data_IF_790687001151
#
_entry.id   IF_790687001151
#
_cell.length_a   1.000
_cell.length_b   1.000
_cell.length_c   1.000
_cell.angle_alpha   90.00
_cell.angle_beta   90.00
_cell.angle_gamma   90.00
#
_symmetry.space_group_name_H-M   'P 1'
#
loop_
_entity.id
_entity.type
_entity.pdbx_description
1 polymer ?
#
# COMPACT_ATOMS: atom_id res chain seq x y z
N UNK A 1 -17.37 -8.54 2.67
CA UNK A 1 -17.00 -7.49 1.50
C UNK A 1 -16.48 -6.37 1.80
N UNK A 2 -15.16 -6.19 1.17
CA UNK A 2 -14.08 -5.22 1.55
C UNK A 2 -15.27 -3.64 1.67
N UNK A 3 -15.02 -3.01 3.03
CA UNK A 3 -15.65 -1.84 3.01
C UNK A 3 -14.95 -0.69 2.09
N UNK A 4 -13.24 -0.38 1.81
CA UNK A 4 -13.05 -0.05 1.23
C UNK A 4 -13.45 0.24 0.18
N UNK A 5 -14.14 -0.34 -0.98
CA UNK A 5 -14.85 -0.45 -2.20
C UNK A 5 -16.02 0.71 -2.11
N UNK A 6 -16.50 0.76 -1.22
CA UNK A 6 -17.73 1.80 -1.25
C UNK A 6 -16.93 3.45 -1.46
N UNK A 7 -15.85 3.41 -0.52
CA UNK A 7 -15.51 4.84 -0.76
C UNK A 7 -14.60 5.01 -2.31
N UNK A 8 -13.73 3.66 -2.59
CA UNK A 8 -13.21 3.61 -3.55
C UNK A 8 -14.16 4.17 -4.89
N UNK A 9 -15.39 3.47 -4.81
CA UNK A 9 -16.19 3.85 -5.79
C UNK A 9 -16.73 5.70 -6.12
N UNK A 10 -16.55 5.90 -5.29
CA UNK A 10 -16.61 7.79 -4.97
C UNK A 10 -15.48 8.13 -5.63
N UNK A 11 -14.43 7.73 -5.65
CA UNK A 11 -12.89 8.30 -6.21
C UNK A 11 -12.38 7.10 -6.77
N UNK A 12 -13.21 6.88 -7.98
CA UNK A 12 -12.30 6.33 -9.25
C UNK A 12 -11.17 6.98 -9.81
N UNK A 13 -9.91 6.61 -10.47
CA UNK A 13 -9.55 7.59 -11.02
C UNK A 13 -9.45 6.87 -12.85
N UNK A 14 -9.73 7.89 -13.69
CA UNK A 14 -10.30 7.83 -14.96
C UNK A 14 -8.59 8.07 -15.70
N UNK A 15 -8.76 6.43 -16.63
CA UNK A 15 -7.17 6.26 -16.77
C UNK A 15 -7.51 5.70 -18.63
N UNK A 16 -7.07 6.51 -19.20
CA UNK A 16 -6.77 5.96 -20.85
C UNK A 16 -5.57 4.40 -21.40
N UNK A 17 -6.59 3.35 -21.67
CA UNK A 17 -5.77 2.46 -22.11
C UNK A 17 -6.14 2.33 -23.75
N UNK A 18 -5.53 2.50 -24.61
CA UNK A 18 -5.28 1.92 -26.29
C UNK A 18 -7.13 2.47 -26.79
N UNK A 19 -7.19 3.98 -26.66
CA UNK A 19 -8.07 4.42 -26.63
C UNK A 19 -9.35 4.67 -26.43
N UNK A 20 -9.41 3.57 -24.82
CA UNK A 20 -10.51 3.57 -24.36
C UNK A 20 -10.44 4.56 -23.09
N UNK A 21 -11.58 4.93 -21.68
CA UNK A 21 -11.32 5.72 -20.95
C UNK A 21 -11.93 4.50 -19.78
N UNK A 22 -10.99 4.18 -19.21
CA UNK A 22 -11.64 3.12 -17.52
C UNK A 22 -11.33 3.70 -16.84
N UNK A 23 -11.92 3.23 -15.46
CA UNK A 23 -11.89 3.91 -14.25
C UNK A 23 -11.29 2.86 -13.50
N UNK A 24 -10.39 3.16 -12.47
CA UNK A 24 -10.09 1.74 -11.52
C UNK A 24 -10.12 2.50 -9.93
N UNK A 25 -9.66 1.70 -9.25
CA UNK A 25 -9.26 2.74 -8.35
C UNK A 25 -8.09 3.22 -7.89
N UNK A 26 -8.14 4.11 -6.97
CA UNK A 26 -7.01 4.80 -6.71
C UNK A 26 -6.17 3.80 -5.54
N UNK A 27 -4.81 4.45 -6.43
CA UNK A 27 -3.58 3.49 -5.03
C UNK A 27 -3.66 3.88 -4.24
N UNK A 28 -3.92 4.69 -2.83
CA UNK A 28 -4.08 4.61 -1.43
C UNK A 28 -5.71 3.50 -1.51
N UNK A 29 -6.83 3.14 -2.57
CA UNK A 29 -7.62 2.58 -1.48
C UNK A 29 -7.45 1.14 -2.13
N UNK A 30 -6.50 0.86 -3.30
CA UNK A 30 -6.60 -0.26 -3.34
C UNK A 30 -5.11 -0.78 -2.69
N UNK A 31 -4.79 0.01 -1.71
CA UNK A 31 -4.09 -0.55 -0.07
C UNK A 31 -4.59 -0.52 0.58
N UNK A 32 -5.76 0.23 0.74
CA UNK A 32 -6.97 0.15 2.18
C UNK A 32 -7.55 -1.30 2.08
N UNK A 33 -7.59 -1.70 0.46
CA UNK A 33 -8.32 -3.02 0.27
C UNK A 33 -7.20 -4.50 0.75
N UNK A 34 -6.32 -4.27 0.27
CA UNK A 34 -5.62 -4.65 0.41
C UNK A 34 -4.94 -5.25 1.60
N UNK A 35 -5.07 -4.22 2.79
CA UNK A 35 -4.73 -4.56 3.90
C UNK A 35 -5.81 -5.10 4.91
N UNK A 36 -7.11 -4.87 4.56
CA UNK A 36 -8.32 -5.48 4.86
C UNK A 36 -8.42 -6.49 4.21
N UNK A 37 -8.13 -7.27 3.10
CA UNK A 37 -8.15 -8.71 2.41
C UNK A 37 -6.90 -8.94 4.07
N UNK A 38 -5.91 -8.36 4.04
CA UNK A 38 -4.76 -9.72 4.65
C UNK A 38 -5.16 -9.60 6.00
N UNK A 39 -6.03 -8.83 6.48
CA UNK A 39 -6.53 -8.63 8.16
C UNK A 39 -7.91 -10.06 8.07
N UNK A 40 -8.42 -10.24 6.90
CA UNK A 40 -9.63 -11.19 6.92
C UNK A 40 -9.15 -12.82 6.65
N UNK A 41 -7.55 -12.81 6.16
CA UNK A 41 -6.88 -14.03 5.64
C UNK A 41 -6.24 -14.91 6.44
N UNK A 42 -6.06 -14.43 7.41
CA UNK A 42 -5.43 -14.87 8.67
C UNK A 42 -3.90 -14.43 9.35
N UNK A 43 -3.59 -12.99 9.07
CA UNK A 43 -2.73 -12.50 9.19
C UNK A 43 -1.19 -12.79 9.40
N UNK A 44 -0.75 -13.88 8.29
CA UNK A 44 0.58 -13.87 8.54
C UNK A 44 1.45 -13.35 7.26
N UNK A 45 2.48 -12.23 8.22
CA UNK A 45 2.92 -11.27 6.89
C UNK A 45 3.78 -11.75 6.18
N UNK A 46 4.81 -12.54 6.42
CA UNK A 46 5.66 -13.74 5.96
C UNK A 46 5.89 -14.07 4.17
N UNK A 47 4.09 -14.39 4.16
CA UNK A 47 3.53 -15.42 2.97
C UNK A 47 2.77 -14.65 2.67
N UNK A 48 2.03 -13.47 2.94
CA UNK A 48 0.93 -12.59 2.46
C UNK A 48 1.08 -12.19 1.25
N UNK A 49 0.49 -12.63 0.20
CA UNK A 49 0.15 -11.96 -1.35
C UNK A 49 0.07 -10.80 -1.08
N UNK A 50 -1.08 -10.03 -0.18
CA UNK A 50 -1.61 -8.70 0.06
C UNK A 50 -0.67 -8.01 0.32
N UNK A 51 0.45 -8.28 1.36
CA UNK A 51 1.56 -7.71 2.00
C UNK A 51 2.61 -7.22 0.94
N UNK A 52 2.82 -8.59 0.09
CA UNK A 52 3.71 -8.78 -1.38
C UNK A 52 3.05 -7.35 -1.88
N UNK A 53 1.88 -7.08 -2.21
CA UNK A 53 1.52 -6.39 -3.47
C UNK A 53 1.60 -4.91 -2.81
N UNK A 54 1.07 -4.61 -1.62
CA UNK A 54 1.64 -3.31 -0.78
C UNK A 54 2.79 -3.31 -0.59
N UNK A 55 3.64 -3.88 -0.46
CA UNK A 55 5.04 -3.41 -0.54
C UNK A 55 5.24 -3.22 -2.05
N UNK A 56 4.95 -3.55 -3.20
CA UNK A 56 5.60 -3.64 -4.64
C UNK A 56 5.03 -2.34 -4.88
N UNK A 57 3.32 -1.90 -4.34
CA UNK A 57 2.58 -0.51 -4.45
C UNK A 57 3.59 0.63 -4.06
N UNK A 58 4.58 0.59 -2.93
CA UNK A 58 5.27 1.44 -2.47
C UNK A 58 6.26 1.70 -2.54
N UNK A 59 7.09 0.26 -3.36
CA UNK A 59 8.19 0.68 -3.24
C UNK A 59 8.05 1.22 -5.10
N UNK A 60 7.18 1.12 -5.97
CA UNK A 60 7.39 0.91 -7.23
C UNK A 60 6.57 2.13 -7.60
N UNK A 61 5.75 2.66 -7.37
CA UNK A 61 4.51 4.10 -7.18
C UNK A 61 5.71 5.22 -6.89
N UNK A 62 5.95 5.67 -8.16
CA UNK A 62 6.75 7.15 -7.30
C UNK A 62 5.91 8.00 -6.89
N UNK A 63 4.43 8.11 -6.79
CA UNK A 63 3.73 9.45 -6.53
C UNK A 63 3.25 8.87 -5.36
N UNK A 64 3.01 7.59 -4.50
CA UNK A 64 2.23 7.14 -3.71
C UNK A 64 2.52 7.95 -2.52
N UNK A 65 3.24 8.49 -2.29
CA UNK A 65 3.29 9.32 -1.06
C UNK A 65 2.20 10.73 -0.89
N UNK A 66 2.45 11.12 -1.83
CA UNK A 66 1.68 12.40 -1.83
C UNK A 66 0.34 11.77 -1.93
N UNK A 67 -0.08 11.06 -2.97
CA UNK A 67 -1.63 10.21 -3.42
C UNK A 67 -1.76 10.19 -2.06
N UNK A 68 -1.33 9.22 -1.10
CA UNK A 68 -1.93 9.05 -0.03
C UNK A 68 -2.02 10.06 0.97
N UNK A 69 -0.78 11.03 1.06
CA UNK A 69 -0.99 12.36 2.06
C UNK A 69 -2.29 12.92 1.29
N UNK A 70 -2.76 12.96 0.05
CA UNK A 70 -4.08 14.12 -0.32
C UNK A 70 -4.75 12.78 -0.33
N UNK A 71 -5.31 11.51 0.04
CA UNK A 71 -6.36 10.90 -0.24
C UNK A 71 -7.66 11.14 0.94
N UNK A 72 -9.07 10.58 0.98
CA UNK A 72 -9.82 10.66 1.74
C UNK A 72 -9.30 10.19 3.14
N UNK A 73 -9.33 11.07 4.14
CA UNK A 73 -8.73 10.61 5.64
C UNK A 73 -9.15 9.37 6.22
N UNK A 74 -10.33 8.73 6.04
CA UNK A 74 -10.28 7.46 6.39
C UNK A 74 -9.45 6.29 5.99
N UNK A 75 -8.90 6.67 4.46
CA UNK A 75 -8.52 5.60 3.71
C UNK A 75 -6.86 6.00 4.42
N UNK A 76 -6.86 7.23 4.55
CA UNK A 76 -5.21 7.94 5.50
C UNK A 76 -4.52 7.30 6.70
N UNK A 77 -5.56 7.27 7.43
CA UNK A 77 -5.63 7.14 9.03
C UNK A 77 -5.85 5.07 8.98
N UNK A 78 -6.31 4.73 7.96
CA UNK A 78 -6.61 2.94 7.82
C UNK A 78 -5.16 2.52 7.48
N UNK A 79 -4.38 3.23 6.59
CA UNK A 79 -3.15 2.85 5.97
C UNK A 79 -2.18 3.03 6.76
N UNK A 80 -2.03 4.90 7.84
CA UNK A 80 -1.26 4.83 8.46
C UNK A 80 -1.31 3.56 10.02
N UNK A 81 -2.52 2.97 10.73
CA UNK A 81 -2.72 2.38 11.66
C UNK A 81 -2.44 0.88 11.37
N UNK A 82 -2.38 0.53 9.95
CA UNK A 82 -1.87 -0.95 9.60
C UNK A 82 -0.07 -0.64 9.48
N UNK A 83 0.28 0.13 8.82
CA UNK A 83 1.71 0.47 9.02
C UNK A 83 2.12 0.15 9.86
N UNK A 84 1.91 0.96 11.03
CA UNK A 84 2.09 0.90 12.23
C UNK A 84 2.22 -0.11 13.31
N UNK A 85 0.87 -1.14 12.58
CA UNK A 85 1.00 -2.54 13.35
C UNK A 85 2.53 -3.18 13.41
N UNK A 86 2.91 -3.59 11.74
CA UNK A 86 3.65 -3.74 11.49
C UNK A 86 5.07 -3.09 12.25
N UNK A 87 5.21 -1.98 12.18
CA UNK A 87 6.47 -1.33 12.59
C UNK A 87 6.42 -1.84 14.21
N UNK A 88 5.66 -1.35 15.02
CA UNK A 88 5.41 -2.19 16.02
C UNK A 88 5.79 -3.78 16.58
N UNK A 89 5.33 -4.33 15.68
CA UNK A 89 5.43 -5.98 16.28
C UNK A 89 7.46 -6.06 15.41
N UNK A 90 8.18 -5.04 15.40
CA UNK A 90 9.40 -5.13 14.85
C UNK A 90 9.39 -6.06 13.26
N UNK A 91 8.64 -5.57 12.60
CA UNK A 91 8.16 -6.97 11.17
C UNK A 91 9.19 -5.79 9.81
N UNK A 92 9.49 -4.51 9.85
CA UNK A 92 9.23 -3.81 8.62
C UNK A 92 10.56 -4.14 8.04
N UNK A 93 11.36 -4.15 8.32
CA UNK A 93 12.58 -4.92 7.57
C UNK A 93 13.03 -6.24 7.54
N UNK A 94 12.28 -7.15 8.03
CA UNK A 94 12.51 -8.49 7.48
C UNK A 94 11.38 -8.23 6.51
N UNK A 95 10.19 -8.16 6.92
CA UNK A 95 9.09 -8.05 5.67
C UNK A 95 9.68 -7.46 4.19
N UNK A 96 10.70 -6.14 4.16
CA UNK A 96 10.99 -5.38 3.18
C UNK A 96 12.06 -6.40 2.53
N UNK A 97 12.75 -7.33 3.37
CA UNK A 97 13.86 -8.34 2.90
C UNK A 97 12.90 -9.52 2.16
N UNK A 98 12.13 -10.21 2.78
CA UNK A 98 11.11 -10.89 1.71
C UNK A 98 10.69 -10.69 0.26
N UNK A 99 10.20 -9.27 0.52
CA UNK A 99 9.30 -9.01 -0.12
C UNK A 99 9.84 -8.63 -1.52
N UNK A 100 10.61 -7.48 -1.16
CA UNK A 100 11.73 -7.17 -2.62
C UNK A 100 12.95 -7.88 -2.75
N UNK A 101 13.27 -7.74 -3.88
CA UNK A 101 13.44 -8.93 -5.16
C UNK A 101 14.99 -8.69 -5.01
N UNK A 102 15.93 -10.04 -4.50
CA UNK A 102 17.17 -9.80 -3.70
C UNK A 102 18.20 -9.02 -4.93
N UNK A 103 17.97 -9.35 -6.07
CA UNK A 103 18.90 -8.53 -6.45
C UNK A 103 18.98 -6.96 -6.67
N UNK A 104 17.72 -5.97 -6.15
CA UNK A 104 18.04 -4.70 -5.35
C UNK A 104 17.73 -4.28 -4.49
N UNK A 105 17.61 -4.92 -3.59
CA UNK A 105 16.89 -5.02 -1.82
C UNK A 105 18.40 -3.95 -1.51
N UNK A 106 18.97 -3.50 -1.43
CA UNK A 106 19.71 -2.95 -0.53
C UNK A 106 19.84 -1.84 -1.04
N UNK A 107 19.60 -1.70 -2.90
CA UNK A 107 19.10 0.21 -3.20
C UNK A 107 17.67 0.16 -2.67
N UNK A 108 16.83 -0.57 -2.72
CA UNK A 108 15.37 -0.12 -2.68
C UNK A 108 15.16 -0.07 -1.10
N UNK A 109 15.45 -0.89 0.29
CA UNK A 109 15.05 -0.93 0.75
C UNK A 109 15.37 0.42 2.15
N UNK A 110 16.03 1.07 1.72
CA UNK A 110 16.34 3.12 2.39
C UNK A 110 15.09 3.46 1.70
N UNK A 111 14.90 3.15 0.66
CA UNK A 111 14.25 4.32 -0.32
C UNK A 111 12.95 3.78 0.16
N UNK A 112 12.48 2.59 0.50
CA UNK A 112 10.93 2.19 0.70
C UNK A 112 11.07 2.71 2.11
N UNK A 113 11.81 2.09 3.11
CA UNK A 113 11.53 3.04 4.65
C UNK A 113 11.42 4.80 4.49
N UNK A 114 12.26 5.03 3.51
CA UNK A 114 11.72 6.88 3.84
C UNK A 114 10.71 7.36 3.08
N UNK A 115 9.98 6.31 2.04
CA UNK A 115 8.41 6.48 1.89
C UNK A 115 7.63 5.98 2.78
N UNK A 116 7.71 5.09 3.87
CA UNK A 116 7.02 5.10 4.68
C UNK A 116 6.94 5.65 5.69
N UNK A 117 7.83 5.98 6.11
CA UNK A 117 8.26 7.04 7.00
C UNK A 117 7.38 8.69 6.58
N UNK A 118 7.71 8.79 5.81
CA UNK A 118 6.86 10.07 4.57
C UNK A 118 5.50 10.15 5.01
N UNK A 119 4.72 8.65 4.85
CA UNK A 119 3.53 8.31 5.08
C UNK A 119 2.75 8.33 6.06
N UNK A 120 3.18 7.78 7.48
CA UNK A 120 3.40 8.02 8.56
C UNK A 120 3.62 9.16 9.37
N UNK A 121 4.48 10.31 8.82
CA UNK A 121 4.32 11.86 9.16
C UNK A 121 3.14 12.35 8.07
N UNK A 122 2.53 12.17 7.41
CA UNK A 122 1.47 12.72 7.14
C UNK A 122 0.11 13.22 7.72
#
# INVERSE_FOLDING_TARGET
TNRWYKIGFEDLWKVKAKNQEIYILSAPCFLATKFEAFNSRGKEYRTSHDIEDIIYIIDNRISIVDEIAKCDERILEFIKSELQKIIDKGLLEELLQTHIHPLIIDERIEIVKEKINSIMNA
#
